data_IF_036604917487
#
_entry.id   IF_036604917487
#
_cell.length_a   1.000
_cell.length_b   1.000
_cell.length_c   1.000
_cell.angle_alpha   90.00
_cell.angle_beta   90.00
_cell.angle_gamma   90.00
#
_symmetry.space_group_name_H-M   'P 1'
#
loop_
_entity.id
_entity.type
_entity.pdbx_description
1 polymer ?
#
# COMPACT_ATOMS: atom_id res chain seq x y z
N UNK A 1 -75.97 -34.02 -16.31
CA UNK A 1 -75.12 -35.61 -15.80
C UNK A 1 -73.90 -34.30 -15.80
N UNK A 2 -73.02 -34.68 -14.30
CA UNK A 2 -71.81 -34.29 -13.99
C UNK A 2 -70.83 -33.98 -15.28
N UNK A 3 -70.05 -32.74 -15.20
CA UNK A 3 -68.95 -32.48 -16.55
C UNK A 3 -67.89 -33.70 -15.99
N UNK A 4 -67.16 -34.31 -16.99
CA UNK A 4 -66.20 -34.85 -16.30
C UNK A 4 -64.61 -35.12 -17.41
N UNK A 5 -63.72 -35.23 -17.13
CA UNK A 5 -62.25 -35.24 -17.52
C UNK A 5 -61.69 -36.90 -18.00
N UNK A 6 -61.44 -37.17 -18.98
CA UNK A 6 -60.67 -38.88 -18.97
C UNK A 6 -59.51 -38.49 -19.21
N UNK A 7 -58.65 -39.17 -18.06
CA UNK A 7 -57.29 -39.38 -17.99
C UNK A 7 -56.69 -40.83 -18.58
N UNK A 8 -55.54 -40.58 -19.09
CA UNK A 8 -55.14 -41.71 -19.19
C UNK A 8 -53.45 -42.18 -19.01
N UNK A 9 -53.27 -43.43 -17.89
CA UNK A 9 -52.19 -44.01 -17.81
C UNK A 9 -51.44 -44.58 -18.62
N UNK A 10 -51.05 -45.63 -19.94
CA UNK A 10 -51.15 -46.76 -19.76
C UNK A 10 -52.19 -47.36 -20.34
N UNK A 11 -52.60 -48.66 -19.88
CA UNK A 11 -54.09 -49.24 -20.06
C UNK A 11 -55.13 -48.72 -18.86
N UNK A 12 -54.74 -47.82 -18.06
CA UNK A 12 -55.85 -47.29 -16.89
C UNK A 12 -56.46 -46.10 -17.28
N UNK A 13 -57.58 -46.30 -17.60
CA UNK A 13 -58.61 -44.43 -18.16
C UNK A 13 -59.49 -44.44 -16.46
N UNK A 14 -59.42 -42.97 -16.00
CA UNK A 14 -60.00 -42.58 -15.19
C UNK A 14 -61.03 -41.71 -15.39
N UNK A 15 -62.03 -41.31 -15.41
CA UNK A 15 -62.82 -40.16 -15.45
C UNK A 15 -63.00 -39.56 -13.93
N UNK A 16 -62.43 -38.31 -13.91
CA UNK A 16 -62.47 -36.90 -13.05
C UNK A 16 -63.20 -36.01 -12.72
N UNK A 17 -64.09 -35.76 -12.03
CA UNK A 17 -65.24 -34.59 -12.24
C UNK A 17 -64.09 -33.40 -12.30
N UNK A 18 -64.48 -32.32 -13.42
CA UNK A 18 -64.05 -31.13 -13.72
C UNK A 18 -64.74 -30.24 -12.51
N UNK A 19 -63.97 -28.70 -12.39
CA UNK A 19 -64.05 -27.91 -11.97
C UNK A 19 -64.27 -26.60 -12.69
N UNK A 20 -65.37 -25.40 -12.57
CA UNK A 20 -65.63 -24.19 -12.99
C UNK A 20 -64.98 -23.08 -12.02
N UNK A 21 -64.03 -22.77 -12.78
CA UNK A 21 -63.52 -21.63 -12.25
C UNK A 21 -65.09 -20.07 -12.24
N UNK A 22 -65.58 -19.81 -11.11
CA UNK A 22 -66.53 -18.77 -11.05
C UNK A 22 -66.22 -17.59 -11.48
N UNK A 23 -64.93 -17.13 -12.21
CA UNK A 23 -64.36 -15.99 -12.48
C UNK A 23 -64.05 -15.73 -14.08
N UNK A 24 -63.70 -17.07 -14.11
CA UNK A 24 -63.62 -16.71 -15.99
C UNK A 24 -64.78 -18.00 -16.81
N UNK A 25 -65.37 -18.89 -15.74
CA UNK A 25 -66.12 -19.77 -16.24
C UNK A 25 -65.42 -20.96 -16.61
N UNK A 26 -63.71 -21.00 -17.10
CA UNK A 26 -63.41 -22.55 -17.61
C UNK A 26 -62.98 -23.25 -16.48
N UNK A 27 -63.24 -24.72 -17.14
CA UNK A 27 -63.59 -25.55 -16.64
C UNK A 27 -61.98 -26.01 -16.82
N UNK A 28 -61.73 -26.94 -15.53
CA UNK A 28 -60.55 -26.81 -15.35
C UNK A 28 -60.32 -28.71 -14.02
N UNK A 29 -58.88 -29.26 -14.55
CA UNK A 29 -58.87 -30.25 -13.07
C UNK A 29 -57.81 -29.94 -12.55
N UNK A 30 -57.85 -29.82 -10.80
CA UNK A 30 -56.54 -29.67 -10.20
C UNK A 30 -55.73 -31.31 -9.80
N UNK A 31 -54.53 -30.60 -10.37
CA UNK A 31 -53.53 -31.81 -10.36
C UNK A 31 -53.73 -32.59 -9.19
N UNK A 32 -53.99 -32.05 -7.84
CA UNK A 32 -53.75 -32.87 -6.66
C UNK A 32 -55.09 -33.79 -6.86
N UNK A 33 -56.44 -33.00 -7.71
CA UNK A 33 -57.33 -34.47 -7.86
C UNK A 33 -57.17 -35.65 -8.63
N UNK A 34 -56.01 -35.32 -9.56
CA UNK A 34 -55.79 -36.40 -11.08
C UNK A 34 -54.42 -37.08 -10.09
N UNK A 35 -53.43 -37.09 -9.01
CA UNK A 35 -52.48 -37.39 -8.41
C UNK A 35 -53.29 -38.52 -7.70
N UNK A 36 -54.60 -37.76 -7.07
CA UNK A 36 -55.24 -38.99 -5.98
C UNK A 36 -55.37 -40.38 -6.64
N UNK A 37 -55.15 -41.01 -7.97
CA UNK A 37 -55.62 -41.70 -8.91
C UNK A 37 -53.99 -42.02 -9.65
N UNK A 38 -53.51 -41.30 -9.79
CA UNK A 38 -52.05 -41.12 -10.80
C UNK A 38 -50.97 -40.80 -10.19
N UNK A 39 -50.44 -41.35 -8.87
CA UNK A 39 -49.49 -40.71 -7.81
C UNK A 39 -48.36 -39.89 -8.91
N UNK A 40 -47.97 -40.45 -9.70
CA UNK A 40 -46.38 -39.97 -10.90
C UNK A 40 -47.02 -38.91 -11.98
N UNK A 41 -48.21 -38.38 -11.89
CA UNK A 41 -49.02 -37.60 -12.68
C UNK A 41 -48.10 -35.96 -12.71
N UNK A 42 -47.00 -35.83 -13.68
CA UNK A 42 -45.93 -34.78 -13.43
C UNK A 42 -46.32 -33.65 -15.07
N UNK A 43 -46.93 -34.74 -16.69
CA UNK A 43 -46.70 -34.37 -17.82
C UNK A 43 -48.43 -35.28 -17.90
N UNK A 44 -48.73 -33.82 -18.75
CA UNK A 44 -49.89 -33.75 -18.98
C UNK A 44 -50.13 -33.63 -21.01
N UNK A 45 -50.42 -34.76 -21.74
CA UNK A 45 -50.57 -34.76 -23.15
C UNK A 45 -52.31 -35.36 -23.77
N UNK A 46 -52.69 -34.17 -24.53
CA UNK A 46 -53.62 -35.07 -25.20
C UNK A 46 -53.31 -34.35 -26.89
N UNK A 47 -53.74 -35.21 -27.37
CA UNK A 47 -53.16 -35.65 -29.08
C UNK A 47 -52.05 -35.30 -29.32
N UNK A 48 -51.17 -35.73 -28.63
CA UNK A 48 -49.63 -35.51 -29.41
C UNK A 48 -49.05 -33.89 -28.55
N UNK A 49 -50.01 -33.00 -28.55
CA UNK A 49 -49.21 -31.71 -27.41
C UNK A 49 -49.25 -31.77 -25.96
N UNK A 50 -48.18 -31.45 -25.82
CA UNK A 50 -48.29 -31.48 -24.20
C UNK A 50 -48.83 -30.02 -23.74
N UNK A 51 -49.58 -30.41 -22.47
CA UNK A 51 -50.28 -29.20 -22.12
C UNK A 51 -49.39 -28.72 -20.58
N UNK A 52 -49.22 -27.23 -20.90
CA UNK A 52 -48.63 -26.71 -19.96
C UNK A 52 -49.49 -26.83 -18.52
N UNK A 53 -49.02 -26.07 -17.68
CA UNK A 53 -49.68 -25.99 -16.21
C UNK A 53 -50.39 -23.97 -16.00
N UNK A 54 -51.16 -24.06 -15.78
CA UNK A 54 -51.75 -23.10 -15.73
C UNK A 54 -51.14 -23.09 -13.86
N UNK A 55 -50.06 -21.88 -13.76
CA UNK A 55 -50.14 -21.67 -12.37
C UNK A 55 -51.08 -20.64 -12.15
N UNK A 56 -51.74 -20.63 -11.09
CA UNK A 56 -52.22 -19.86 -10.17
C UNK A 56 -51.57 -19.82 -9.02
N UNK A 57 -51.84 -18.39 -8.13
CA UNK A 57 -51.14 -18.32 -7.05
C UNK A 57 -50.70 -19.30 -5.91
N UNK A 58 -50.90 -20.19 -6.08
CA UNK A 58 -50.64 -21.74 -5.43
C UNK A 58 -51.19 -22.92 -5.72
N UNK A 59 -52.17 -23.07 -6.91
CA UNK A 59 -52.71 -24.42 -7.62
C UNK A 59 -51.79 -24.65 -9.15
N UNK A 60 -51.33 -25.69 -9.33
CA UNK A 60 -51.42 -26.21 -10.45
C UNK A 60 -52.64 -26.98 -11.10
N UNK A 61 -52.98 -26.16 -12.05
CA UNK A 61 -54.42 -26.71 -13.07
C UNK A 61 -54.09 -26.97 -14.61
N UNK A 62 -55.10 -28.18 -14.64
CA UNK A 62 -55.17 -28.66 -15.92
C UNK A 62 -56.44 -27.88 -16.88
N UNK A 63 -56.34 -27.61 -18.23
CA UNK A 63 -57.92 -26.97 -19.08
C UNK A 63 -58.45 -28.18 -19.62
N UNK A 64 -59.61 -28.31 -19.20
CA UNK A 64 -60.68 -29.25 -19.58
C UNK A 64 -60.61 -29.43 -21.08
N UNK A 65 -60.46 -30.17 -21.43
CA UNK A 65 -60.19 -30.83 -23.11
C UNK A 65 -61.51 -31.50 -23.48
N UNK A 66 -62.71 -31.39 -23.81
CA UNK A 66 -63.99 -32.13 -24.01
C UNK A 66 -64.02 -33.22 -25.02
N UNK A 67 -63.85 -34.55 -24.83
CA UNK A 67 -64.24 -35.38 -25.88
C UNK A 67 -62.46 -35.68 -25.99
N UNK A 68 -61.72 -34.80 -25.02
CA UNK A 68 -60.05 -35.90 -25.28
C UNK A 68 -60.08 -36.54 -24.52
N UNK A 69 -59.19 -37.57 -24.04
CA UNK A 69 -58.46 -38.22 -23.40
C UNK A 69 -56.88 -37.91 -22.96
N UNK A 70 -56.89 -37.57 -22.01
CA UNK A 70 -55.33 -36.56 -21.53
C UNK A 70 -54.57 -37.92 -21.34
N UNK A 71 -53.57 -37.96 -22.02
CA UNK A 71 -52.50 -39.08 -21.49
C UNK A 71 -51.35 -38.24 -20.27
N UNK A 72 -51.13 -39.40 -19.68
CA UNK A 72 -50.68 -38.88 -18.23
C UNK A 72 -48.97 -39.63 -18.93
N UNK A 73 -47.89 -38.91 -18.90
CA UNK A 73 -46.74 -39.10 -18.68
C UNK A 73 -46.16 -39.24 -17.83
N UNK A 74 -45.76 -41.16 -17.07
CA UNK A 74 -44.81 -40.69 -16.43
C UNK A 74 -44.12 -40.10 -16.12
N UNK A 75 -43.21 -39.48 -15.60
CA UNK A 75 -41.70 -39.02 -15.40
C UNK A 75 -41.17 -40.32 -14.34
N UNK A 76 -40.38 -40.98 -15.13
CA UNK A 76 -39.31 -42.23 -14.64
C UNK A 76 -38.73 -41.30 -12.81
N UNK A 77 -39.01 -41.89 -12.23
CA UNK A 77 -38.46 -41.13 -10.70
C UNK A 77 -37.16 -40.95 -9.99
N UNK A 78 -36.24 -41.99 -11.16
CA UNK A 78 -34.69 -42.22 -11.03
C UNK A 78 -34.31 -40.64 -12.00
N UNK A 79 -34.84 -39.86 -12.56
CA UNK A 79 -34.58 -38.37 -13.57
C UNK A 79 -35.03 -37.27 -12.96
N UNK A 80 -35.69 -37.56 -12.05
CA UNK A 80 -35.61 -36.29 -11.20
C UNK A 80 -35.04 -36.20 -9.79
N UNK A 81 -34.54 -37.52 -9.55
CA UNK A 81 -33.38 -37.85 -8.28
C UNK A 81 -31.98 -37.76 -8.71
N UNK A 82 -31.29 -37.79 -10.07
CA UNK A 82 -30.67 -37.36 -10.47
C UNK A 82 -30.40 -36.02 -11.54
N UNK A 83 -31.34 -35.28 -11.38
CA UNK A 83 -31.16 -33.50 -11.88
C UNK A 83 -31.23 -32.88 -10.85
N UNK A 84 -31.75 -33.34 -9.64
CA UNK A 84 -31.63 -32.79 -7.69
C UNK A 84 -30.35 -33.14 -7.08
N UNK A 85 -29.35 -34.33 -7.58
CA UNK A 85 -28.06 -34.55 -6.87
C UNK A 85 -26.90 -33.37 -7.67
N UNK A 86 -27.18 -33.58 -9.23
CA UNK A 86 -26.41 -32.60 -10.12
C UNK A 86 -26.10 -31.19 -9.51
N UNK A 87 -27.63 -30.91 -9.53
CA UNK A 87 -27.71 -29.58 -9.00
C UNK A 87 -27.06 -29.29 -7.29
N UNK A 88 -27.54 -30.10 -6.98
CA UNK A 88 -26.83 -29.71 -4.86
C UNK A 88 -24.94 -30.69 -5.45
N UNK A 89 -24.40 -30.87 -5.87
CA UNK A 89 -23.36 -30.65 -5.90
C UNK A 89 -22.52 -29.61 -6.89
N UNK A 90 -23.29 -28.78 -8.08
CA UNK A 90 -23.27 -28.31 -8.57
C UNK A 90 -22.98 -26.22 -7.69
N UNK A 91 -24.16 -26.41 -7.14
CA UNK A 91 -24.05 -25.13 -5.72
C UNK A 91 -22.49 -25.87 -4.57
N UNK A 92 -22.72 -26.93 -4.07
CA UNK A 92 -22.01 -27.07 -3.04
C UNK A 92 -20.44 -26.59 -3.80
N UNK A 93 -20.10 -26.68 -5.34
CA UNK A 93 -18.80 -26.49 -5.86
C UNK A 93 -18.35 -25.31 -5.55
N UNK A 94 -19.70 -24.54 -6.15
CA UNK A 94 -19.45 -23.28 -6.31
C UNK A 94 -19.43 -22.20 -4.68
N UNK A 95 -19.86 -23.31 -3.19
CA UNK A 95 -19.84 -22.56 -2.41
C UNK A 95 -17.92 -22.61 -2.42
N UNK A 96 -17.48 -23.66 -2.47
CA UNK A 96 -16.05 -24.35 -2.58
C UNK A 96 -15.07 -22.89 -3.02
N UNK A 97 -15.94 -22.78 -3.98
CA UNK A 97 -14.91 -21.53 -5.40
C UNK A 97 -14.81 -20.27 -4.58
N UNK A 98 -15.88 -19.76 -3.95
CA UNK A 98 -16.15 -18.77 -3.19
C UNK A 98 -15.68 -18.63 -2.06
N UNK A 99 -15.66 -19.57 -1.21
CA UNK A 99 -14.36 -19.55 -0.22
C UNK A 99 -13.12 -19.37 -0.30
N UNK A 100 -12.71 -20.35 -1.37
CA UNK A 100 -11.34 -20.25 -1.95
C UNK A 100 -10.78 -18.94 -2.26
N UNK A 101 -11.77 -17.70 -3.12
CA UNK A 101 -11.31 -16.61 -3.80
C UNK A 101 -11.17 -15.78 -2.40
N UNK A 102 -12.52 -16.21 -1.69
CA UNK A 102 -12.55 -15.36 0.12
C UNK A 102 -11.33 -15.74 0.56
N UNK A 103 -10.61 -16.91 1.09
CA UNK A 103 -9.89 -16.63 1.43
C UNK A 103 -8.22 -16.21 0.70
N UNK A 104 -7.70 -16.26 -0.49
CA UNK A 104 -7.31 -15.83 -0.74
C UNK A 104 -7.13 -14.24 -1.09
N UNK A 105 -8.08 -13.80 -1.91
CA UNK A 105 -8.15 -12.53 -1.21
C UNK A 105 -7.79 -11.51 -0.05
N UNK A 106 -8.44 -12.31 0.81
CA UNK A 106 -7.85 -12.16 2.62
C UNK A 106 -6.60 -12.52 2.28
N UNK A 107 -5.33 -13.10 2.28
CA UNK A 107 -4.41 -13.24 2.08
C UNK A 107 -3.58 -12.44 1.60
N UNK A 108 -4.18 -12.17 0.12
CA UNK A 108 -3.46 -10.72 -0.63
C UNK A 108 -3.58 -9.76 0.10
N UNK A 109 -4.74 -9.38 0.79
CA UNK A 109 -4.15 -7.99 1.47
C UNK A 109 -3.89 -8.36 2.41
N UNK A 110 -3.66 -9.30 3.40
CA UNK A 110 -2.68 -9.26 4.85
C UNK A 110 -1.29 -9.00 4.35
N UNK A 111 -0.66 -10.30 2.74
CA UNK A 111 0.61 -9.51 2.55
C UNK A 111 1.38 -8.06 1.76
N UNK A 112 0.07 -7.74 1.39
CA UNK A 112 -0.30 -6.32 1.09
C UNK A 112 0.06 -4.84 1.94
N UNK A 113 -0.38 -5.32 3.00
CA UNK A 113 -0.55 -4.55 4.34
C UNK A 113 1.32 -5.18 5.00
N UNK A 114 1.71 -6.01 4.97
CA UNK A 114 2.79 -6.50 5.43
C UNK A 114 4.32 -5.70 4.23
N UNK A 115 3.69 -5.94 3.08
CA UNK A 115 4.54 -4.95 2.21
C UNK A 115 4.43 -3.29 2.70
N UNK A 116 3.68 -3.25 2.80
CA UNK A 116 3.32 -1.77 3.41
C UNK A 116 4.65 -1.26 4.44
N UNK A 117 3.75 -1.82 5.52
CA UNK A 117 5.05 -2.26 7.02
C UNK A 117 5.68 -2.19 6.85
N UNK A 118 6.88 -3.21 5.82
CA UNK A 118 8.25 -3.16 5.53
C UNK A 118 8.80 -2.17 4.84
N UNK A 119 8.32 -1.65 4.06
CA UNK A 119 8.47 -0.36 3.36
C UNK A 119 8.65 0.75 4.29
N UNK A 120 7.78 1.18 5.19
CA UNK A 120 7.77 2.49 6.27
C UNK A 120 8.96 2.16 7.06
N UNK A 121 9.16 0.93 7.33
CA UNK A 121 10.55 0.58 8.31
C UNK A 121 11.61 0.91 7.60
N UNK A 122 11.66 0.70 6.48
CA UNK A 122 12.66 1.26 5.26
C UNK A 122 12.88 2.18 5.57
N UNK A 123 12.01 3.15 4.64
CA UNK A 123 12.02 4.54 4.82
C UNK A 123 12.35 5.29 6.17
N UNK A 124 11.72 5.00 7.30
CA UNK A 124 12.00 5.01 8.28
C UNK A 124 13.66 5.36 9.03
N UNK A 125 14.21 3.84 9.08
CA UNK A 125 15.21 3.63 9.09
C UNK A 125 16.46 4.37 8.64
N UNK A 126 16.20 4.84 7.02
CA UNK A 126 16.86 5.49 6.07
C UNK A 126 16.74 7.17 6.54
N UNK A 127 15.89 7.45 6.79
CA UNK A 127 15.72 8.91 7.53
C UNK A 127 16.45 8.71 9.27
N UNK A 128 16.50 7.94 9.92
CA UNK A 128 17.30 8.17 11.34
C UNK A 128 19.07 7.75 11.03
N UNK A 129 19.29 7.06 9.86
CA UNK A 129 21.11 6.71 9.79
C UNK A 129 21.55 8.25 8.69
N UNK A 130 20.10 8.82 8.24
CA UNK A 130 20.61 9.97 7.56
C UNK A 130 21.10 11.47 8.35
N UNK A 131 19.78 11.15 9.64
CA UNK A 131 19.93 12.12 10.51
C UNK A 131 21.29 12.01 11.47
N UNK A 132 21.70 10.38 11.86
CA UNK A 132 23.08 10.27 12.69
C UNK A 132 24.39 10.52 12.21
N UNK A 133 23.87 10.18 10.42
CA UNK A 133 25.14 10.68 10.06
C UNK A 133 25.22 12.73 9.60
N UNK A 134 24.29 13.31 10.12
CA UNK A 134 23.77 14.97 9.55
C UNK A 134 24.53 14.98 11.14
N UNK A 135 24.27 14.46 12.47
CA UNK A 135 25.28 15.12 13.27
C UNK A 135 25.93 14.31 13.84
N UNK A 136 27.02 13.41 12.99
CA UNK A 136 28.30 13.08 12.98
C UNK A 136 28.74 14.07 12.47
N UNK A 137 28.58 14.48 11.41
CA UNK A 137 28.80 15.40 10.79
C UNK A 137 29.15 16.67 11.36
N UNK A 138 28.16 16.89 11.54
CA UNK A 138 28.09 18.45 13.09
C UNK A 138 29.02 18.28 13.63
N UNK A 139 29.17 17.39 14.33
CA UNK A 139 30.16 17.35 15.45
C UNK A 139 31.51 17.01 15.04
N UNK A 140 32.00 16.71 14.10
CA UNK A 140 33.31 16.66 13.50
C UNK A 140 33.45 18.53 13.09
N UNK A 141 32.62 19.02 12.50
CA UNK A 141 32.84 20.71 11.80
C UNK A 141 32.81 21.34 13.29
N UNK A 142 32.12 20.84 14.52
CA UNK A 142 31.70 21.70 15.69
C UNK A 142 33.52 21.81 16.61
N UNK A 143 34.14 20.40 16.17
CA UNK A 143 35.30 19.73 16.92
C UNK A 143 36.57 20.93 16.08
N UNK A 144 36.60 20.78 14.52
CA UNK A 144 37.24 21.40 13.94
C UNK A 144 36.94 22.56 14.17
N UNK A 145 36.35 23.57 14.37
CA UNK A 145 36.16 24.90 14.55
C UNK A 145 36.41 25.16 16.18
N UNK A 146 36.48 24.24 16.75
CA UNK A 146 37.51 24.30 18.52
C UNK A 146 38.45 24.47 18.77
N UNK A 147 39.00 22.88 17.74
CA UNK A 147 40.54 22.93 17.22
C UNK A 147 41.17 24.47 16.67
N UNK A 148 40.31 25.20 15.83
CA UNK A 148 40.88 26.62 15.03
C UNK A 148 40.54 27.57 16.13
N UNK A 149 40.08 27.47 17.01
CA UNK A 149 39.67 28.47 17.92
C UNK A 149 40.86 28.54 19.14
N UNK A 150 41.26 27.21 19.48
CA UNK A 150 42.13 27.05 20.08
C UNK A 150 43.58 27.72 19.51
N UNK A 151 44.06 27.01 18.14
CA UNK A 151 45.03 27.70 17.74
C UNK A 151 45.06 29.25 18.06
N UNK A 152 44.32 30.23 17.07
CA UNK A 152 43.87 31.65 17.11
C UNK A 152 44.65 32.22 19.32
N UNK A 153 43.88 31.05 20.07
CA UNK A 153 43.84 32.10 21.34
C UNK A 153 45.60 31.65 21.67
N UNK A 154 46.16 30.29 21.53
CA UNK A 154 47.66 30.30 21.58
C UNK A 154 48.62 31.12 20.79
N UNK A 155 48.34 31.77 19.77
CA UNK A 155 48.77 32.81 19.01
C UNK A 155 48.64 34.17 19.45
N UNK A 156 47.41 34.42 19.80
CA UNK A 156 47.45 35.01 20.92
C UNK A 156 48.20 35.57 21.95
N UNK A 157 48.29 34.38 23.26
CA UNK A 157 49.15 34.44 24.29
C UNK A 157 50.64 34.50 23.69
N UNK A 158 51.21 33.67 22.71
CA UNK A 158 52.49 33.99 22.36
C UNK A 158 53.24 35.49 22.22
N UNK A 159 51.74 36.54 21.32
CA UNK A 159 51.67 37.47 20.75
C UNK A 159 51.91 38.47 22.10
N UNK A 160 50.95 38.20 22.93
CA UNK A 160 50.85 39.11 24.47
C UNK A 160 52.38 38.81 24.84
N UNK A 161 52.70 37.76 24.91
CA UNK A 161 53.82 37.62 25.86
C UNK A 161 55.36 37.95 25.13
N UNK A 162 55.48 38.38 23.67
CA UNK A 162 56.41 39.08 22.94
C UNK A 162 56.08 40.06 23.18
N UNK A 163 55.02 40.94 23.11
CA UNK A 163 54.95 42.57 23.68
C UNK A 163 54.86 43.02 25.21
N UNK A 164 54.49 42.13 26.13
CA UNK A 164 54.97 41.87 27.78
C UNK A 164 56.13 42.17 27.53
N UNK A 165 57.33 40.72 26.63
CA UNK A 165 58.67 41.30 26.83
C UNK A 165 59.37 42.36 26.39
N UNK A 166 59.06 42.97 25.37
CA UNK A 166 59.47 43.99 24.43
C UNK A 166 59.16 44.79 25.31
N UNK A 167 57.97 45.68 26.07
CA UNK A 167 57.51 46.43 27.08
C UNK A 167 58.74 46.17 28.06
N UNK A 168 59.00 45.07 29.21
CA UNK A 168 59.87 45.05 29.87
C UNK A 168 61.53 45.56 30.03
N UNK A 169 61.53 44.90 28.49
CA UNK A 169 63.12 45.55 28.08
C UNK A 169 63.22 46.71 28.06
N UNK A 170 62.21 47.60 27.29
CA UNK A 170 62.04 48.77 27.28
C UNK A 170 62.02 49.80 28.31
N UNK A 171 61.65 49.15 29.66
CA UNK A 171 61.65 49.78 30.92
C UNK A 171 63.22 49.57 31.24
N UNK A 172 63.60 48.30 31.20
CA UNK A 172 65.42 48.84 31.75
C UNK A 172 65.90 49.43 31.20
N UNK A 173 66.09 49.01 29.66
CA UNK A 173 66.97 50.38 28.74
C UNK A 173 66.63 51.78 28.87
N UNK A 174 65.72 52.60 29.45
CA UNK A 174 65.61 53.67 29.62
C UNK A 174 65.94 54.00 31.26
N UNK A 175 66.31 53.16 32.22
CA UNK A 175 67.48 53.54 33.26
C UNK A 175 68.47 53.67 33.11
N UNK A 176 68.98 53.31 31.74
CA UNK A 176 70.53 54.04 31.83
C UNK A 176 71.13 55.16 31.09
N UNK A 177 71.19 56.27 31.46
CA UNK A 177 71.54 57.36 31.10
C UNK A 177 72.75 57.67 30.30
N UNK A 178 73.34 56.71 29.39
CA UNK A 178 74.63 56.75 28.42
C UNK A 178 74.59 57.31 27.82
N UNK A 179 74.44 58.66 27.14
CA UNK A 179 74.50 59.42 26.07
C UNK A 179 76.15 58.66 25.00
N UNK A 180 75.57 57.64 24.14
CA UNK A 180 76.34 57.29 23.45
C UNK A 180 77.00 57.58 22.40
N UNK A 181 77.97 58.57 22.76
CA UNK A 181 79.01 59.73 21.66
C UNK A 181 79.80 58.58 20.79
N UNK A 182 79.36 58.92 19.41
CA UNK A 182 79.68 58.23 18.53
C UNK A 182 80.37 59.34 17.50
N UNK A 183 81.31 58.90 16.65
CA UNK A 183 82.12 59.33 16.01
C UNK A 183 81.74 59.42 14.80
N UNK A 184 81.49 59.73 13.71
CA UNK A 184 81.73 58.88 12.13
C UNK A 184 82.96 59.73 11.21
N UNK A 185 83.81 58.80 10.64
CA UNK A 185 85.21 59.28 10.26
C UNK A 185 85.24 58.94 8.30
N UNK A 186 85.60 59.10 7.46
CA UNK A 186 85.69 58.15 6.48
C UNK A 186 86.80 57.32 6.50
N UNK A 187 87.34 56.49 5.78
CA UNK A 187 87.94 55.47 5.92
C UNK A 187 89.53 55.79 4.72
N UNK A 188 89.20 56.56 4.15
CA UNK A 188 90.74 57.27 3.70
C UNK A 188 90.25 59.28 3.71
N UNK A 189 90.89 59.62 4.90
CA UNK A 189 91.50 60.57 5.50
C UNK A 189 91.83 61.53 4.38
N UNK A 190 92.92 61.66 3.22
CA UNK A 190 93.93 61.94 2.37
C UNK A 190 92.88 62.94 1.39
N UNK A 191 92.15 62.07 0.81
CA UNK A 191 91.42 62.29 -0.83
C UNK A 191 90.11 62.24 -0.40
N UNK A 192 89.47 63.02 0.32
CA UNK A 192 87.77 63.32 0.99
C UNK A 192 87.30 64.28 -0.09
N UNK A 193 86.28 63.74 -0.68
CA UNK A 193 85.58 64.74 -1.72
C UNK A 193 83.59 64.64 -0.38
N UNK A 194 83.41 65.81 -0.25
CA UNK A 194 82.41 65.64 0.69
C UNK A 194 81.10 65.76 -1.09
N UNK A 195 81.38 65.52 -2.31
CA UNK A 195 80.35 65.24 -2.81
C UNK A 195 80.17 64.16 -3.29
N UNK A 196 80.88 62.99 -2.62
CA UNK A 196 80.60 61.78 -3.03
C UNK A 196 80.49 60.81 -1.48
N UNK A 197 79.62 61.53 -0.74
CA UNK A 197 79.42 61.00 0.92
C UNK A 197 78.69 59.92 0.78
N UNK A 198 77.94 59.89 -0.11
CA UNK A 198 76.95 58.08 -0.54
C UNK A 198 77.73 56.92 -0.95
N UNK A 199 78.93 57.71 -1.57
CA UNK A 199 79.47 56.11 -2.34
C UNK A 199 81.01 55.76 -1.51
N UNK A 200 81.37 56.43 -0.38
CA UNK A 200 82.87 56.32 0.43
C UNK A 200 82.38 55.74 1.51
N UNK A 201 82.98 54.34 2.14
CA UNK A 201 82.97 54.12 2.92
C UNK A 201 83.17 54.92 4.17
N UNK A 202 81.97 54.58 5.45
CA UNK A 202 82.40 55.35 6.56
C UNK A 202 82.59 53.83 7.16
N UNK A 203 83.70 55.06 8.75
CA UNK A 203 83.55 54.22 9.93
C UNK A 203 82.96 54.74 11.29
N UNK A 204 82.01 53.60 11.56
CA UNK A 204 81.13 54.11 13.10
C UNK A 204 82.31 53.51 14.45
N UNK A 205 82.50 54.80 15.36
CA UNK A 205 83.45 54.52 16.36
C UNK A 205 82.50 55.27 17.48
N UNK A 206 82.47 54.04 18.38
CA UNK A 206 81.50 53.98 19.58
C UNK A 206 82.33 54.56 20.64
N UNK A 207 82.55 55.63 21.53
CA UNK A 207 83.30 56.22 22.59
C UNK A 207 82.74 56.25 23.78
N UNK A 208 82.97 54.83 24.46
CA UNK A 208 82.62 54.03 25.27
C UNK A 208 83.36 55.75 26.52
#
# INVERSE_FOLDING_TARGET
MTPHQRFRQGDTVVSIAIRIDMTTGESYSRITDIQKFFLNASLFNANGVFLNYLEDENEQVVTHYPNHTIDIVATDPLQQQLERSADQQSVYHQQQMHQLINMVAQQNEMVRQQNVMLQEQAASKEREERMLQEQAESKIREEQMLEMQQEVIDRLIVNQQRVDAILVQNYELHEYPIPRLFVVLSDSFNDWDPRTVLMERFRLFFLC
#
